data_IF_720071344027
#
_entry.id   IF_720071344027
#
_cell.length_a   1.000
_cell.length_b   1.000
_cell.length_c   1.000
_cell.angle_alpha   90.00
_cell.angle_beta   90.00
_cell.angle_gamma   90.00
#
_symmetry.space_group_name_H-M   'P 1'
#
loop_
_entity.id
_entity.type
_entity.pdbx_description
1 polymer ?
#
# COMPACT_ATOMS: atom_id res chain seq x y z
N UNK A 1 25.19 -0.79 0.28
CA UNK A 1 23.65 -0.92 -0.05
C UNK A 1 23.23 -1.61 -1.03
N UNK A 2 22.71 -2.74 -0.33
CA UNK A 2 22.10 -3.82 -1.23
C UNK A 2 21.16 -4.00 -2.63
N UNK A 3 21.24 -4.64 -3.12
CA UNK A 3 20.84 -4.76 -4.27
C UNK A 3 19.24 -4.30 -4.01
N UNK A 4 18.63 -5.32 -2.97
CA UNK A 4 17.34 -5.03 -2.26
C UNK A 4 16.60 -3.85 -1.59
N UNK A 5 18.03 -3.08 -0.94
CA UNK A 5 17.98 -1.27 -0.38
C UNK A 5 17.69 -0.60 -1.47
N UNK A 6 18.06 -0.69 -2.68
CA UNK A 6 18.25 -0.24 -4.06
C UNK A 6 16.57 -0.09 -4.50
N UNK A 7 16.00 -1.18 -4.49
CA UNK A 7 14.78 -1.70 -4.94
C UNK A 7 13.51 -1.06 -4.15
N UNK A 8 13.63 -1.41 -2.66
CA UNK A 8 12.66 -0.85 -1.52
C UNK A 8 12.83 0.58 -1.72
N UNK A 9 13.96 1.47 -1.72
CA UNK A 9 13.68 2.81 -2.00
C UNK A 9 13.27 3.52 -3.15
N UNK A 10 13.36 2.34 -4.14
CA UNK A 10 12.52 2.81 -5.86
C UNK A 10 11.47 2.42 -5.77
N UNK A 11 11.17 1.66 -5.24
CA UNK A 11 9.65 1.30 -4.82
C UNK A 11 8.96 2.23 -4.28
N UNK A 12 9.47 2.77 -2.96
CA UNK A 12 9.25 3.55 -2.35
C UNK A 12 8.77 4.86 -2.60
N UNK A 13 9.92 5.62 -3.67
CA UNK A 13 9.65 6.74 -4.17
C UNK A 13 9.12 6.90 -5.38
N UNK A 14 8.60 6.04 -6.26
CA UNK A 14 8.14 6.10 -7.37
C UNK A 14 6.63 5.34 -7.43
N UNK A 15 5.95 6.01 -6.57
CA UNK A 15 4.00 5.81 -6.43
C UNK A 15 3.34 5.91 -8.03
N UNK A 16 3.96 6.06 -9.05
CA UNK A 16 3.53 5.87 -10.43
C UNK A 16 3.68 5.28 -10.90
N UNK A 17 5.02 4.02 -10.54
CA UNK A 17 5.07 3.02 -10.86
C UNK A 17 3.75 1.55 -11.24
N UNK A 18 3.10 2.16 -10.09
CA UNK A 18 1.47 1.70 -10.01
C UNK A 18 0.80 1.15 -10.87
N UNK A 19 0.69 2.71 -11.36
CA UNK A 19 -0.04 3.28 -12.77
C UNK A 19 0.40 2.54 -14.05
N UNK A 20 1.81 2.67 -13.85
CA UNK A 20 2.02 2.64 -15.38
C UNK A 20 2.29 0.53 -14.95
N UNK A 21 2.41 0.41 -14.24
CA UNK A 21 1.96 -1.31 -13.80
C UNK A 21 0.73 -2.08 -14.22
N UNK A 22 0.01 -1.29 -13.91
CA UNK A 22 -1.75 -1.37 -14.19
C UNK A 22 -1.77 -0.99 -15.33
N UNK A 23 -1.70 0.10 -15.38
CA UNK A 23 -2.26 0.29 -17.40
C UNK A 23 -1.19 -0.34 -18.63
N UNK A 24 0.14 -1.06 -18.36
CA UNK A 24 0.79 -1.64 -19.14
C UNK A 24 0.18 -3.30 -18.68
N UNK A 25 -0.23 -3.47 -17.91
CA UNK A 25 -0.68 -4.86 -17.88
C UNK A 25 -2.28 -4.97 -18.21
N UNK A 26 -3.07 -4.25 -18.23
CA UNK A 26 -4.23 -3.67 -18.90
C UNK A 26 -4.62 -3.38 -20.41
N UNK A 27 -2.94 -3.14 -20.45
CA UNK A 27 -2.81 -2.88 -22.30
C UNK A 27 -2.34 -4.03 -22.75
N UNK A 28 -1.43 -4.79 -22.00
CA UNK A 28 -1.25 -6.12 -22.38
C UNK A 28 -2.48 -6.98 -22.88
N UNK A 29 -3.24 -7.17 -21.70
CA UNK A 29 -4.76 -7.88 -21.77
C UNK A 29 -5.34 -7.59 -22.77
N UNK A 30 -5.65 -6.64 -23.10
CA UNK A 30 -6.40 -5.58 -24.21
C UNK A 30 -6.16 -6.19 -25.21
N UNK A 31 -4.80 -5.79 -25.90
CA UNK A 31 -4.09 -6.43 -27.00
C UNK A 31 -4.21 -7.58 -27.47
N UNK A 32 -3.99 -8.49 -26.26
CA UNK A 32 -4.58 -9.98 -26.48
C UNK A 32 -5.57 -10.34 -26.82
N UNK A 33 -6.42 -9.90 -26.19
CA UNK A 33 -7.97 -9.81 -26.24
C UNK A 33 -8.31 -9.22 -27.83
N UNK A 34 -8.11 -8.43 -28.12
CA UNK A 34 -7.96 -7.60 -29.31
C UNK A 34 -7.38 -8.63 -30.31
N UNK A 35 -6.16 -9.13 -30.45
CA UNK A 35 -5.94 -10.08 -31.74
C UNK A 35 -5.97 -11.63 -31.34
N UNK A 36 -6.11 -12.21 -30.28
CA UNK A 36 -6.52 -13.09 -30.38
C UNK A 36 -8.26 -13.67 -30.56
N UNK A 37 -8.97 -12.40 -30.34
CA UNK A 37 -10.06 -12.81 -30.35
C UNK A 37 -11.12 -13.73 -29.42
N UNK A 38 -9.96 -14.09 -28.05
CA UNK A 38 -10.24 -15.17 -26.97
C UNK A 38 -9.45 -14.52 -25.75
N UNK A 39 -10.35 -14.65 -24.76
CA UNK A 39 -10.12 -14.10 -23.20
C UNK A 39 -10.91 -12.99 -22.53
N UNK A 40 -11.78 -12.45 -23.83
CA UNK A 40 -13.31 -11.55 -22.97
C UNK A 40 -14.07 -12.86 -21.81
N UNK A 41 -13.55 -13.38 -20.62
CA UNK A 41 -14.52 -13.77 -19.74
C UNK A 41 -15.10 -13.33 -19.38
N UNK A 42 -15.85 -11.77 -19.12
CA UNK A 42 -17.02 -11.27 -19.21
C UNK A 42 -17.96 -11.50 -20.08
N UNK A 43 -17.20 -11.30 -20.92
CA UNK A 43 -18.33 -11.75 -22.22
C UNK A 43 -19.54 -12.96 -22.02
N UNK A 44 -19.25 -14.41 -21.54
CA UNK A 44 -19.68 -14.74 -21.03
C UNK A 44 -20.94 -15.25 -19.52
N UNK A 45 -20.24 -14.18 -19.19
CA UNK A 45 -21.41 -13.99 -18.25
C UNK A 45 -22.67 -12.95 -19.01
N UNK A 46 -23.69 -13.32 -18.01
CA UNK A 46 -25.03 -12.37 -18.16
C UNK A 46 -24.91 -11.03 -17.74
N UNK A 47 -25.67 -10.35 -18.37
CA UNK A 47 -25.74 -8.57 -18.36
C UNK A 47 -26.00 -8.47 -16.45
N UNK A 48 -26.91 -8.86 -16.24
CA UNK A 48 -27.00 -8.90 -14.76
C UNK A 48 -26.12 -9.35 -13.89
N UNK A 49 -25.57 -10.51 -14.00
CA UNK A 49 -24.33 -10.58 -13.30
C UNK A 49 -23.28 -9.85 -13.43
N UNK A 50 -22.94 -9.19 -14.33
CA UNK A 50 -21.79 -8.67 -14.45
C UNK A 50 -22.31 -6.86 -13.73
N UNK A 51 -23.41 -7.03 -13.97
CA UNK A 51 -23.80 -5.30 -12.97
C UNK A 51 -23.52 -5.82 -11.36
N UNK A 52 -24.22 -6.77 -11.05
CA UNK A 52 -24.06 -7.15 -9.83
C UNK A 52 -22.67 -7.66 -9.63
N UNK A 53 -21.44 -8.33 -10.64
CA UNK A 53 -19.87 -8.56 -10.03
C UNK A 53 -19.57 -7.06 -9.60
N UNK A 54 -19.86 -5.89 -10.67
CA UNK A 54 -19.22 -4.98 -10.13
C UNK A 54 -19.17 -3.76 -9.03
N UNK A 55 -20.72 -3.97 -8.80
CA UNK A 55 -21.00 -3.55 -7.48
C UNK A 55 -20.61 -4.19 -5.93
N UNK A 56 -20.26 -5.65 -6.40
CA UNK A 56 -19.82 -6.31 -5.53
C UNK A 56 -17.86 -5.85 -5.23
N UNK A 57 -17.86 -6.02 -6.58
CA UNK A 57 -16.21 -5.38 -6.19
C UNK A 57 -15.88 -4.20 -6.24
N UNK A 58 -16.97 -2.96 -6.16
CA UNK A 58 -16.33 -2.01 -5.78
C UNK A 58 -16.65 -1.90 -3.87
N UNK A 59 -17.89 -2.96 -3.62
CA UNK A 59 -17.74 -3.24 -2.38
C UNK A 59 -16.81 -3.59 -1.48
N UNK A 60 -15.89 -4.52 -2.24
CA UNK A 60 -14.55 -5.62 -1.72
C UNK A 60 -13.28 -4.01 -1.64
N UNK A 61 -13.43 -3.46 -3.06
CA UNK A 61 -12.58 -2.14 -2.70
C UNK A 61 -12.07 -1.28 -1.94
N UNK A 62 -13.71 -1.07 -1.64
CA UNK A 62 -13.83 -0.03 -0.42
C UNK A 62 -13.73 -0.82 0.73
N UNK A 63 -13.81 -2.07 1.11
CA UNK A 63 -13.57 -2.66 2.43
C UNK A 63 -11.99 -2.92 2.91
N UNK A 64 -11.28 -2.77 1.33
CA UNK A 64 -9.68 -2.90 1.46
C UNK A 64 -9.30 -1.86 1.34
N UNK A 65 -9.97 -0.54 1.07
CA UNK A 65 -9.42 0.78 1.40
C UNK A 65 -9.82 1.10 3.13
N UNK A 66 -11.01 1.10 3.49
CA UNK A 66 -11.35 0.85 5.11
C UNK A 66 -10.14 0.10 5.62
N UNK A 67 -9.81 -0.81 5.83
CA UNK A 67 -8.32 -1.36 6.01
C UNK A 67 -7.61 -0.67 5.91
N UNK A 68 -6.93 -0.28 4.98
CA UNK A 68 -5.86 0.72 4.70
C UNK A 68 -6.17 1.92 5.27
N UNK A 69 -7.04 2.75 5.91
CA UNK A 69 -7.01 3.35 6.84
C UNK A 69 -6.90 3.27 8.42
N UNK A 70 -7.44 2.16 8.63
CA UNK A 70 -7.15 1.61 10.05
C UNK A 70 -5.50 1.28 10.13
N UNK A 71 -4.75 1.02 9.00
CA UNK A 71 -3.16 0.71 9.31
C UNK A 71 -2.74 1.96 9.38
N UNK A 72 -3.14 3.16 8.73
CA UNK A 72 -2.54 4.38 8.97
C UNK A 72 -3.16 4.99 10.39
N UNK A 73 -4.12 4.36 11.02
CA UNK A 73 -4.35 5.25 12.48
C UNK A 73 -3.61 4.60 13.53
N UNK A 74 -3.22 3.24 13.30
CA UNK A 74 -2.42 2.62 14.12
C UNK A 74 -0.72 3.25 14.15
N UNK A 75 -0.19 3.31 12.69
CA UNK A 75 1.26 3.80 11.88
C UNK A 75 1.23 5.35 12.81
N UNK A 76 0.10 6.13 12.89
CA UNK A 76 0.04 7.34 13.60
C UNK A 76 -0.17 7.18 14.63
N UNK A 77 -0.68 6.33 15.68
CA UNK A 77 -0.30 6.13 17.17
C UNK A 77 0.57 5.04 17.61
N UNK A 78 1.44 4.93 17.14
CA UNK A 78 2.84 3.92 17.19
C UNK A 78 3.61 5.19 17.31
N UNK A 79 4.60 5.22 18.88
CA UNK A 79 5.17 6.49 19.44
C UNK A 79 6.54 5.49 19.52
N UNK A 80 7.19 4.38 18.86
CA UNK A 80 8.69 3.80 18.76
C UNK A 80 9.52 4.73 18.33
N UNK A 81 11.28 4.99 19.15
CA UNK A 81 11.89 5.44 18.68
C UNK A 81 12.60 5.88 17.17
N UNK A 82 12.48 4.61 16.81
CA UNK A 82 12.54 4.10 15.41
C UNK A 82 11.21 4.76 14.43
N UNK A 83 10.30 4.69 14.39
CA UNK A 83 9.25 4.73 14.41
C UNK A 83 8.91 6.61 13.94
N UNK A 84 9.74 6.79 15.24
CA UNK A 84 9.78 8.75 15.06
C UNK A 84 11.04 9.00 14.32
N UNK A 85 12.20 8.22 13.99
CA UNK A 85 13.29 8.50 13.10
C UNK A 85 12.59 8.44 11.53
N UNK A 86 11.80 7.66 11.44
CA UNK A 86 11.55 7.59 10.08
C UNK A 86 10.36 8.45 10.17
N UNK A 87 9.50 8.91 10.82
CA UNK A 87 8.33 10.57 11.00
C UNK A 87 9.28 11.47 10.61
N UNK A 88 10.27 11.58 10.85
CA UNK A 88 11.08 12.67 10.87
C UNK A 88 11.58 12.67 10.06
N UNK A 89 12.20 11.84 9.12
CA UNK A 89 12.83 12.02 7.58
C UNK A 89 11.86 11.67 6.45
N UNK A 90 10.94 10.67 6.49
CA UNK A 90 10.41 10.47 5.43
C UNK A 90 8.31 11.11 5.90
N UNK A 91 8.34 11.64 6.96
CA UNK A 91 6.88 11.96 6.69
C UNK A 91 6.32 12.28 5.35
N UNK A 92 6.49 13.80 4.65
CA UNK A 92 6.12 13.91 3.28
C UNK A 92 5.79 12.45 2.05
N UNK A 93 7.13 11.78 1.93
CA UNK A 93 6.46 10.56 1.46
C UNK A 93 5.76 9.91 1.58
N UNK A 94 5.58 9.75 2.80
CA UNK A 94 4.37 8.55 3.64
C UNK A 94 3.04 8.95 3.54
N UNK A 95 2.92 10.13 4.14
CA UNK A 95 1.40 11.03 3.36
C UNK A 95 1.07 10.87 2.29
N UNK A 96 2.34 11.45 1.26
CA UNK A 96 1.98 11.35 -0.21
C UNK A 96 1.26 10.18 -0.44
N UNK A 97 1.90 8.40 -0.38
CA UNK A 97 1.93 7.19 -0.69
C UNK A 97 0.18 6.86 -0.26
N UNK A 98 0.05 7.21 1.44
CA UNK A 98 -0.87 7.21 2.20
C UNK A 98 -2.44 7.85 1.24
N UNK A 99 -2.03 8.86 0.97
CA UNK A 99 -3.15 10.10 0.30
C UNK A 99 -3.18 9.26 -1.07
N UNK A 100 -2.37 8.83 -2.30
CA UNK A 100 -2.19 8.00 -3.22
C UNK A 100 -3.13 7.17 -3.31
N UNK A 101 -3.42 6.00 -2.22
CA UNK A 101 -3.69 4.63 -1.95
C UNK A 101 -5.50 4.90 -1.87
N UNK A 102 -5.53 6.09 -0.93
CA UNK A 102 -7.02 6.50 -0.45
C UNK A 102 -7.62 7.11 -2.22
N UNK A 103 -6.91 7.54 -2.60
CA UNK A 103 -7.44 8.62 -4.10
C UNK A 103 -7.63 7.64 -5.02
N UNK A 104 -6.45 6.66 -5.29
CA UNK A 104 -6.75 5.22 -5.88
C UNK A 104 -7.96 4.50 -5.97
N UNK A 105 -8.05 4.11 -4.28
CA UNK A 105 -9.58 3.14 -4.08
C UNK A 105 -10.62 4.05 -4.50
N UNK A 106 -10.49 5.14 -4.23
CA UNK A 106 -11.91 6.01 -4.36
C UNK A 106 -12.12 6.17 -6.06
N UNK A 107 -10.97 6.41 -6.60
CA UNK A 107 -10.85 6.03 -8.48
C UNK A 107 -11.24 4.46 -8.95
N UNK A 108 -10.95 3.66 -8.25
CA UNK A 108 -11.63 2.45 -8.61
C UNK A 108 -12.79 2.05 -8.37
N UNK A 109 -13.18 2.69 -6.97
CA UNK A 109 -14.69 2.65 -6.98
C UNK A 109 -15.87 3.32 -8.00
N UNK A 110 -15.02 4.52 -8.50
CA UNK A 110 -15.88 5.45 -9.41
C UNK A 110 -15.81 4.82 -10.77
N UNK A 111 -14.60 4.00 -11.10
CA UNK A 111 -14.66 3.07 -12.14
C UNK A 111 -15.79 2.09 -12.29
N UNK A 112 -15.61 1.13 -11.01
CA UNK A 112 -16.57 0.06 -11.43
C UNK A 112 -17.99 0.79 -11.31
N UNK A 113 -18.47 1.90 -10.53
CA UNK A 113 -19.91 2.58 -10.81
C UNK A 113 -20.07 2.65 -12.02
N UNK A 114 -19.21 3.72 -12.70
CA UNK A 114 -18.91 4.20 -14.20
C UNK A 114 -19.29 2.50 -14.93
N UNK A 115 -18.64 1.42 -15.14
CA UNK A 115 -18.69 0.33 -15.53
C UNK A 115 -20.14 0.00 -15.34
N UNK A 116 -20.65 -0.08 -14.57
CA UNK A 116 -22.46 -1.00 -14.06
C UNK A 116 -22.96 0.25 -14.87
N UNK A 117 -23.02 1.40 -14.61
CA UNK A 117 -23.93 2.60 -15.84
C UNK A 117 -23.82 1.96 -17.04
N UNK A 118 -22.36 1.83 -17.51
CA UNK A 118 -22.02 2.02 -19.29
C UNK A 118 -22.62 0.53 -19.84
N UNK A 119 -22.75 -0.79 -18.51
CA UNK A 119 -22.92 -1.57 -19.30
C UNK A 119 -24.46 -1.83 -19.54
N UNK A 120 -25.26 -0.82 -18.70
CA UNK A 120 -26.79 -0.91 -18.75
C UNK A 120 -27.18 0.24 -19.77
N UNK A 121 -26.89 0.70 -20.20
CA UNK A 121 -26.98 1.64 -21.45
C UNK A 121 -26.79 1.47 -22.80
N UNK A 122 -25.18 1.18 -22.81
CA UNK A 122 -25.13 2.12 -24.20
C UNK A 122 -23.78 1.10 -25.11
N UNK A 123 -22.96 0.63 -24.24
CA UNK A 123 -21.31 0.33 -24.42
C UNK A 123 -21.12 -0.83 -23.23
N UNK A 124 -21.42 -2.48 -23.75
CA UNK A 124 -21.04 -3.15 -22.58
C UNK A 124 -20.19 -4.05 -22.83
N UNK A 125 -19.04 -3.57 -24.01
CA UNK A 125 -17.98 -3.49 -24.29
C UNK A 125 -16.94 -2.82 -23.68
N UNK A 126 -17.12 -1.47 -23.87
CA UNK A 126 -15.72 -0.67 -23.07
C UNK A 126 -16.34 -0.59 -21.66
N UNK A 127 -17.38 -1.27 -21.43
CA UNK A 127 -17.81 -1.15 -19.79
C UNK A 127 -16.72 -2.50 -18.98
N UNK A 128 -16.68 -3.64 -19.55
CA UNK A 128 -15.87 -4.69 -19.26
C UNK A 128 -14.12 -4.41 -19.11
N UNK A 129 -13.73 -3.52 -20.05
CA UNK A 129 -12.27 -3.20 -20.52
C UNK A 129 -11.60 -2.32 -19.37
N UNK A 130 -12.85 -1.00 -18.71
CA UNK A 130 -12.95 -0.47 -18.04
C UNK A 130 -12.97 -1.18 -16.78
N UNK A 131 -14.00 -2.47 -15.93
CA UNK A 131 -13.62 -2.97 -15.20
C UNK A 131 -12.37 -3.60 -14.92
N UNK A 132 -11.71 -4.42 -15.75
CA UNK A 132 -11.07 -4.96 -15.45
C UNK A 132 -9.48 -4.10 -15.00
N UNK A 133 -9.30 -2.93 -16.21
CA UNK A 133 -8.77 -2.32 -15.75
C UNK A 133 -8.46 -1.67 -14.23
N UNK A 134 -10.04 -0.86 -13.49
CA UNK A 134 -9.94 -1.05 -11.97
C UNK A 134 -9.70 -2.14 -11.55
N UNK A 135 -10.07 -3.27 -12.11
CA UNK A 135 -9.53 -4.36 -10.75
C UNK A 135 -8.20 -4.44 -11.15
N UNK A 136 -7.22 -4.49 -12.01
CA UNK A 136 -5.90 -4.57 -12.08
C UNK A 136 -4.64 -3.63 -11.69
N UNK A 137 -5.71 -1.89 -11.82
CA UNK A 137 -5.56 -1.07 -10.73
C UNK A 137 -5.20 -1.51 -9.51
N UNK A 138 -6.15 -2.15 -8.83
CA UNK A 138 -7.05 -2.68 -7.46
C UNK A 138 -6.06 -3.58 -6.70
N UNK A 139 -5.56 -4.58 -7.88
CA UNK A 139 -4.64 -5.62 -7.13
C UNK A 139 -3.82 -5.21 -7.06
N UNK A 140 -2.96 -4.55 -7.89
CA UNK A 140 -1.14 -3.60 -7.96
C UNK A 140 -1.11 -2.70 -6.35
N UNK A 141 -2.19 -1.88 -6.26
CA UNK A 141 -2.80 -1.18 -4.97
C UNK A 141 -2.55 -2.18 -3.75
N UNK A 142 -2.98 -2.79 -3.92
CA UNK A 142 -3.42 -3.91 -2.72
C UNK A 142 -2.58 -4.75 -2.31
N UNK A 143 -1.74 -4.97 -3.19
CA UNK A 143 -0.33 -5.92 -2.96
C UNK A 143 0.99 -4.90 -2.32
N UNK A 144 1.06 -3.35 -3.32
CA UNK A 144 1.55 -2.28 -2.58
C UNK A 144 1.42 -2.04 -0.93
N UNK A 145 0.23 -2.25 -0.82
CA UNK A 145 -0.67 -1.52 0.94
C UNK A 145 -0.15 -2.83 1.32
N UNK A 146 -0.07 -4.71 1.04
CA UNK A 146 0.31 -5.05 2.11
C UNK A 146 1.73 -5.32 2.33
N UNK A 147 2.31 -4.89 1.13
CA UNK A 147 4.02 -4.57 1.23
C UNK A 147 4.26 -3.44 2.63
N UNK A 148 3.78 -2.45 2.11
CA UNK A 148 3.60 -1.31 2.79
C UNK A 148 3.60 -1.41 4.57
N UNK A 149 2.55 -2.52 4.37
CA UNK A 149 2.21 -2.94 5.91
C UNK A 149 3.15 -4.00 7.12
N UNK A 150 3.50 -4.58 6.05
CA UNK A 150 4.74 -6.02 6.08
C UNK A 150 5.84 -5.15 6.53
N UNK A 151 6.18 -4.18 6.18
CA UNK A 151 7.56 -3.32 6.65
C UNK A 151 7.49 -2.30 7.88
N UNK A 152 6.23 -1.52 8.00
CA UNK A 152 5.92 -1.54 9.09
C UNK A 152 5.74 -2.10 10.49
N UNK A 153 5.23 -3.77 9.95
CA UNK A 153 5.54 -4.61 11.12
C UNK A 153 6.66 -5.10 11.61
N UNK A 154 7.35 -5.61 10.68
CA UNK A 154 8.84 -5.61 10.84
C UNK A 154 9.74 -4.23 11.68
N UNK A 155 9.42 -3.92 12.01
CA UNK A 155 9.85 -1.96 12.40
C UNK A 155 9.33 -1.90 13.52
N UNK A 156 8.06 -1.99 13.86
CA UNK A 156 7.47 -2.21 14.89
C UNK A 156 8.10 -3.28 16.01
N UNK A 157 7.78 -4.44 15.48
CA UNK A 157 8.53 -5.97 16.18
C UNK A 157 10.31 -5.64 16.63
N UNK A 158 11.02 -4.89 15.78
CA UNK A 158 12.07 -4.57 16.30
C UNK A 158 12.34 -3.50 17.11
N UNK A 159 11.18 -2.40 17.18
CA UNK A 159 10.84 -1.60 18.34
C UNK A 159 10.54 -2.22 19.80
N UNK A 160 10.13 -3.10 19.88
CA UNK A 160 9.65 -4.30 20.62
C UNK A 160 10.61 -5.33 21.33
N UNK A 161 10.88 -5.75 20.46
CA UNK A 161 12.47 -6.54 20.24
C UNK A 161 14.00 -5.83 21.30
N UNK A 162 14.14 -4.86 21.15
CA UNK A 162 15.24 -4.26 21.77
C UNK A 162 14.88 -4.08 23.00
N UNK A 163 15.60 -4.36 24.02
CA UNK A 163 15.19 -4.11 25.44
C UNK A 163 15.83 -2.83 25.58
N UNK A 164 14.83 -1.77 26.60
CA UNK A 164 15.14 -0.83 26.55
C UNK A 164 16.57 -0.04 27.53
N UNK A 165 16.96 0.66 26.47
CA UNK A 165 18.47 0.81 26.63
C UNK A 165 18.05 1.20 28.31
N UNK A 166 18.66 0.62 29.28
CA UNK A 166 18.82 1.35 30.48
C UNK A 166 19.77 2.95 30.05
N UNK A 167 18.94 3.96 30.80
CA UNK A 167 19.80 5.18 30.84
C UNK A 167 21.53 4.88 31.25
N UNK A 168 22.10 5.48 30.96
CA UNK A 168 23.83 5.25 31.00
C UNK A 168 24.04 5.92 32.71
N UNK A 169 24.50 4.74 33.06
CA UNK A 169 24.62 4.76 34.78
C UNK A 169 24.88 5.99 35.32
N UNK A 170 24.62 7.56 35.90
CA UNK A 170 24.93 8.47 36.15
C UNK A 170 25.98 8.27 36.96
N UNK A 171 27.72 8.88 35.93
CA UNK A 171 28.54 8.97 36.49
C UNK A 171 28.62 9.38 37.86
N UNK A 172 29.11 8.39 38.66
CA UNK A 172 29.59 9.12 40.23
C UNK A 172 30.46 9.88 40.63
N UNK A 173 29.86 10.61 41.11
CA UNK A 173 31.08 12.44 41.09
C UNK A 173 31.82 11.28 42.12
N UNK A 174 31.72 10.92 43.05
CA UNK A 174 33.07 10.45 44.04
C UNK A 174 33.88 9.39 43.66
N UNK A 175 34.17 9.24 42.18
CA UNK A 175 34.60 7.63 41.61
C UNK A 175 35.91 8.51 41.95
N UNK A 176 36.47 9.47 41.60
CA UNK A 176 37.84 9.85 41.94
C UNK A 176 38.14 9.75 43.19
N UNK A 177 37.32 10.30 44.08
CA UNK A 177 37.81 10.25 45.68
C UNK A 177 38.00 8.48 46.00
N UNK A 178 36.62 7.79 45.62
CA UNK A 178 37.25 6.90 46.33
C UNK A 178 38.44 6.31 45.85
N UNK A 179 39.21 6.27 44.24
CA UNK A 179 40.02 5.81 44.00
C UNK A 179 41.69 5.87 44.78
N UNK A 180 41.21 7.39 45.42
CA UNK A 180 42.55 7.99 46.23
C UNK A 180 42.69 7.69 46.99
N UNK A 181 41.65 7.17 47.42
CA UNK A 181 42.05 6.61 48.94
C UNK A 181 42.04 5.21 48.71
N UNK A 182 42.33 4.03 47.80
CA UNK A 182 42.49 2.93 47.88
C UNK A 182 43.82 2.45 47.69
N UNK A 183 44.61 3.51 47.68
CA UNK A 183 45.79 3.53 47.10
C UNK A 183 47.03 3.71 48.00
N UNK A 184 46.27 3.73 49.08
CA UNK A 184 46.96 3.83 50.77
C UNK A 184 47.14 2.79 51.11
#
# INVERSE_FOLDING_TARGET
>A
MSVRDFLVDRWSEAVWWDYVIAVSLVAAHVLVVEVSGQGDWLAWIGTDQRVSLYGTAAGVVSAIGGLGSIAISIYLSSNGERIRAVRRHYQNELRRNWKSLLVATALICVCCLAAQGLDGTRDPHSARYLFEAAMALALARFLRMLWLFDKMMQLNDRDQSEPTREPAPELDPNWRQRRRNRTV
#
